data_IF_178098530192
#
_entry.id   IF_178098530192
#
_cell.length_a   1.000
_cell.length_b   1.000
_cell.length_c   1.000
_cell.angle_alpha   90.00
_cell.angle_beta   90.00
_cell.angle_gamma   90.00
#
_symmetry.space_group_name_H-M   'P 1'
#
loop_
_entity.id
_entity.type
_entity.pdbx_description
1 polymer ?
#
# COMPACT_ATOMS: atom_id res chain seq x y z
N UNK A 1 13.53 -6.53 -4.63
CA UNK A 1 12.96 -6.50 -3.20
C UNK A 1 13.71 -5.99 -2.33
N UNK A 2 13.12 -5.22 -1.34
CA UNK A 2 13.80 -4.27 -0.36
C UNK A 2 12.87 -4.70 1.42
N UNK A 3 13.77 -4.49 2.15
CA UNK A 3 13.25 -4.69 3.59
C UNK A 3 13.38 -3.68 4.19
N UNK A 4 12.50 -3.79 5.48
CA UNK A 4 12.76 -2.53 6.32
C UNK A 4 14.37 -2.08 6.72
N UNK A 5 15.04 -3.07 6.71
CA UNK A 5 16.55 -2.48 7.48
C UNK A 5 17.21 -1.81 6.67
N UNK A 6 16.84 -2.10 5.07
CA UNK A 6 17.37 -1.70 3.71
C UNK A 6 17.21 0.21 3.96
N UNK A 7 15.94 0.20 4.40
CA UNK A 7 15.21 1.57 4.48
C UNK A 7 15.14 2.38 5.40
N UNK A 8 15.92 1.47 6.44
CA UNK A 8 16.44 1.72 7.97
C UNK A 8 14.75 2.30 9.09
N UNK A 9 13.42 2.45 8.59
CA UNK A 9 12.40 2.62 9.16
C UNK A 9 11.25 1.84 8.83
N UNK A 10 10.33 2.11 9.84
CA UNK A 10 8.58 1.06 9.41
C UNK A 10 7.89 1.62 8.49
N UNK A 11 7.06 0.98 7.66
CA UNK A 11 6.43 1.87 6.82
C UNK A 11 5.33 3.25 7.28
N UNK A 12 5.04 3.03 8.00
CA UNK A 12 4.26 3.77 9.16
C UNK A 12 4.51 5.50 9.48
N UNK A 13 6.03 5.47 9.29
CA UNK A 13 7.16 6.57 9.84
C UNK A 13 7.29 7.19 8.61
N UNK A 14 7.11 8.86 8.78
CA UNK A 14 7.24 9.62 8.14
C UNK A 14 8.95 9.50 6.87
N UNK A 15 9.46 8.85 7.27
CA UNK A 15 10.70 8.92 6.79
C UNK A 15 10.61 8.03 6.15
N UNK A 16 10.01 6.61 6.15
CA UNK A 16 10.40 5.66 5.47
C UNK A 16 10.13 5.92 3.62
N UNK A 17 9.08 6.41 3.83
CA UNK A 17 8.94 6.63 2.25
C UNK A 17 9.99 7.55 1.11
N UNK A 18 10.33 8.68 1.75
CA UNK A 18 11.51 9.31 1.03
C UNK A 18 12.51 8.30 0.85
N UNK A 19 12.97 7.69 2.07
CA UNK A 19 13.77 6.49 2.01
C UNK A 19 13.99 5.80 1.06
N UNK A 20 13.02 5.21 0.87
CA UNK A 20 12.25 4.05 0.24
C UNK A 20 12.50 4.42 -1.45
N UNK A 21 12.24 5.26 -1.68
CA UNK A 21 11.57 5.96 -2.99
C UNK A 21 13.23 6.58 -3.67
N UNK A 22 14.34 7.15 -3.05
CA UNK A 22 15.57 7.15 -3.01
C UNK A 22 16.35 5.94 -2.94
N UNK A 23 15.88 5.06 -2.61
CA UNK A 23 16.44 3.16 -2.88
C UNK A 23 16.35 2.58 -4.17
N UNK A 24 15.23 2.66 -4.30
CA UNK A 24 14.68 1.96 -5.21
C UNK A 24 13.87 2.81 -6.39
N UNK A 25 14.60 4.13 -6.62
CA UNK A 25 13.98 5.28 -8.06
C UNK A 25 13.00 5.03 -8.22
N UNK A 26 11.71 4.85 -7.29
CA UNK A 26 10.73 4.91 -8.12
C UNK A 26 9.99 6.07 -8.03
N UNK A 27 8.94 6.44 -9.05
CA UNK A 27 8.13 7.81 -9.05
C UNK A 27 6.57 7.87 -8.07
N UNK A 28 6.78 8.09 -7.21
CA UNK A 28 5.37 8.19 -6.49
C UNK A 28 3.90 8.34 -7.35
N UNK A 29 4.28 9.12 -8.02
CA UNK A 29 2.56 9.87 -9.10
C UNK A 29 2.37 8.67 -9.65
N UNK A 30 3.56 7.87 -10.01
CA UNK A 30 3.18 6.63 -11.11
C UNK A 30 2.88 5.05 -10.54
N UNK A 31 2.94 5.07 -8.88
CA UNK A 31 3.29 3.47 -8.25
C UNK A 31 2.04 3.48 -7.63
N UNK A 32 1.78 2.39 -7.55
CA UNK A 32 0.61 1.44 -6.95
C UNK A 32 1.09 0.87 -5.16
N UNK A 33 0.81 1.10 -4.52
CA UNK A 33 0.79 0.66 -3.04
C UNK A 33 -0.31 -0.45 -2.60
N UNK A 34 -0.27 -1.29 -1.95
CA UNK A 34 -1.02 -2.34 -1.32
C UNK A 34 -0.73 -2.78 0.17
N UNK A 35 -1.37 -2.53 0.53
CA UNK A 35 -0.73 -2.98 2.25
C UNK A 35 -2.52 -3.31 3.15
N UNK A 36 -2.36 -4.33 3.91
CA UNK A 36 -3.48 -4.29 5.06
C UNK A 36 -3.84 -3.48 6.12
N UNK A 37 -2.76 -2.64 6.48
CA UNK A 37 -2.30 -1.78 7.67
C UNK A 37 -3.11 -0.33 6.88
N UNK A 38 -3.81 0.81 7.79
CA UNK A 38 -4.40 1.78 7.09
C UNK A 38 -3.33 2.90 7.57
N UNK A 39 -2.72 2.67 8.73
CA UNK A 39 -1.48 3.44 9.04
C UNK A 39 -0.50 3.65 8.35
N UNK A 40 0.14 2.20 7.57
CA UNK A 40 0.88 2.30 6.51
C UNK A 40 0.31 2.96 5.19
N UNK A 41 -0.92 2.87 4.35
CA UNK A 41 -1.83 3.45 3.39
C UNK A 41 -1.98 5.30 3.77
N UNK A 42 -2.06 5.42 4.79
CA UNK A 42 -2.11 7.18 5.19
C UNK A 42 -0.64 7.67 4.96
N UNK A 43 0.50 7.05 5.70
CA UNK A 43 1.99 7.29 5.67
C UNK A 43 2.03 7.81 4.10
N UNK A 44 1.68 6.34 3.05
CA UNK A 44 1.94 6.94 1.97
C UNK A 44 1.36 7.65 0.69
N UNK A 45 -0.12 7.79 1.52
CA UNK A 45 -0.92 8.97 0.60
C UNK A 45 -0.15 10.42 1.08
N UNK A 46 0.40 10.63 2.48
CA UNK A 46 1.37 11.86 2.85
C UNK A 46 2.13 12.02 1.93
N UNK A 47 2.53 10.77 1.78
CA UNK A 47 4.13 11.30 0.43
C UNK A 47 3.70 11.14 -0.69
N UNK A 48 3.03 10.96 -1.07
CA UNK A 48 2.05 11.38 -2.39
C UNK A 48 1.75 10.09 -3.20
N UNK A 49 1.97 8.76 -3.02
CA UNK A 49 1.97 7.75 -3.80
C UNK A 49 0.50 7.52 -4.38
N UNK A 50 0.47 7.25 -5.53
CA UNK A 50 -0.69 7.96 -6.59
C UNK A 50 -1.67 6.65 -6.25
N UNK A 51 -1.90 5.68 -6.30
CA UNK A 51 -2.44 4.40 -6.16
C UNK A 51 -2.76 3.68 -5.09
N UNK A 52 -3.33 3.98 -4.49
CA UNK A 52 -3.24 3.25 -2.82
C UNK A 52 -4.77 2.41 -2.89
N UNK A 53 -4.63 1.10 -2.60
CA UNK A 53 -5.39 -0.39 -2.34
C UNK A 53 -5.25 -1.27 -0.83
N UNK A 54 -5.97 -1.15 -0.29
CA UNK A 54 -6.24 -1.87 1.06
C UNK A 54 -6.51 -3.07 0.94
N UNK A 55 -6.16 -4.20 1.52
CA UNK A 55 -6.29 -5.37 1.27
C UNK A 55 -6.88 -6.08 2.64
N UNK A 56 -8.10 -5.71 1.98
CA UNK A 56 -9.45 -5.94 3.27
C UNK A 56 -8.96 -7.72 4.14
N UNK A 57 -8.43 -8.43 3.41
CA UNK A 57 -8.08 -9.57 3.80
C UNK A 57 -7.19 -9.99 4.37
N UNK A 58 -6.19 -9.66 5.69
CA UNK A 58 -5.16 -9.38 6.26
C UNK A 58 -4.98 -10.68 7.08
N UNK A 59 -6.29 -12.09 7.02
CA UNK A 59 -6.22 -13.33 7.60
C UNK A 59 -6.64 -13.95 6.62
N UNK A 60 -6.33 -15.55 6.72
CA UNK A 60 -6.85 -16.67 5.90
C UNK A 60 -8.33 -16.90 6.76
N UNK A 61 -8.24 -16.76 7.89
CA UNK A 61 -8.95 -17.41 9.18
C UNK A 61 -10.10 -16.17 9.31
N UNK A 62 -9.72 -14.70 9.01
CA UNK A 62 -10.83 -13.86 9.95
C UNK A 62 -11.80 -13.41 8.51
N UNK A 63 -12.82 -12.90 8.59
CA UNK A 63 -13.91 -11.98 7.88
C UNK A 63 -12.75 -10.68 7.29
N UNK A 64 -12.94 -10.53 5.98
CA UNK A 64 -12.44 -9.01 5.80
C UNK A 64 -13.01 -7.90 6.33
N UNK A 65 -12.02 -7.17 6.26
CA UNK A 65 -12.62 -5.89 7.10
C UNK A 65 -12.26 -4.61 6.11
N UNK A 66 -12.94 -4.22 5.69
CA UNK A 66 -12.83 -2.77 4.64
C UNK A 66 -12.20 -1.71 5.30
N UNK A 67 -11.92 -0.49 4.56
CA UNK A 67 -11.42 0.66 5.11
C UNK A 67 -12.42 1.52 4.27
N UNK A 68 -13.38 2.39 5.10
CA UNK A 68 -13.75 3.47 4.17
C UNK A 68 -13.12 4.43 3.57
N UNK A 69 -11.49 4.52 3.78
CA UNK A 69 -10.93 5.94 3.27
C UNK A 69 -9.96 5.15 2.07
N UNK A 70 -10.18 4.19 1.57
CA UNK A 70 -9.32 3.50 0.76
C UNK A 70 -10.09 2.36 -0.12
N UNK A 71 -10.13 2.15 -1.81
CA UNK A 71 -10.68 1.27 -1.96
C UNK A 71 -9.95 -0.59 -1.52
N UNK A 72 -10.78 -0.80 -1.09
CA UNK A 72 -10.49 -2.14 -0.46
C UNK A 72 -10.85 -3.48 -1.36
N UNK A 73 -9.98 -4.21 -1.32
CA UNK A 73 -9.99 -5.69 -2.21
C UNK A 73 -9.76 -6.85 -1.37
N UNK A 74 -10.23 -7.95 -1.54
CA UNK A 74 -10.14 -9.17 -0.92
C UNK A 74 -9.18 -10.49 -1.47
N UNK A 75 -8.74 -9.82 -3.04
CA UNK A 75 -8.09 -10.69 -3.68
C UNK A 75 -7.20 -9.80 -4.64
N UNK A 76 -6.14 -10.51 -5.30
CA UNK A 76 -5.08 -9.44 -6.77
C UNK A 76 -6.30 -9.83 -8.04
N UNK A 77 -7.42 -10.40 -7.86
CA UNK A 77 -8.08 -11.01 -8.99
C UNK A 77 -8.93 -9.25 -9.51
N UNK A 78 -9.29 -8.67 -8.83
CA UNK A 78 -9.59 -7.08 -9.37
C UNK A 78 -8.94 -6.36 -10.19
N UNK A 79 -7.36 -6.44 -10.09
CA UNK A 79 -6.35 -5.78 -9.94
C UNK A 79 -5.69 -6.32 -11.64
N UNK A 80 -6.00 -7.49 -11.86
CA UNK A 80 -5.64 -8.36 -13.42
C UNK A 80 -6.32 -8.30 -14.30
N UNK A 81 -7.51 -7.88 -14.60
CA UNK A 81 -8.65 -7.80 -15.70
C UNK A 81 -8.96 -6.74 -16.05
N UNK A 82 -8.10 -5.50 -15.61
CA UNK A 82 -9.24 -3.99 -16.23
C UNK A 82 -10.19 -4.28 -15.96
N UNK A 83 -10.86 -4.42 -15.02
CA UNK A 83 -12.47 -4.12 -14.84
C UNK A 83 -12.43 -3.51 -13.60
N UNK A 84 -13.42 -2.56 -13.58
CA UNK A 84 -13.57 -1.11 -12.39
C UNK A 84 -13.37 -1.84 -11.44
N UNK A 85 -13.21 -1.56 -10.34
CA UNK A 85 -13.15 -1.97 -9.15
C UNK A 85 -14.52 -0.93 -8.16
N UNK A 86 -15.34 -2.29 -8.28
CA UNK A 86 -16.75 -1.96 -7.38
C UNK A 86 -16.46 -1.30 -6.50
#
# INVERSE_FOLDING_TARGET
>A
IVNAFEVGYLKMRPEYWPNCARLLRFDPTRSLYMDDDEGCLMAAKQFGVAHLIHSAKSSSQLPPAPLAQFVSVTSFSPLLNGRPLI
#
